data_IF_787677559676
#
_entry.id   IF_787677559676
#
_cell.length_a   1.000
_cell.length_b   1.000
_cell.length_c   1.000
_cell.angle_alpha   90.00
_cell.angle_beta   90.00
_cell.angle_gamma   90.00
#
_symmetry.space_group_name_H-M   'P 1'
#
loop_
_entity.id
_entity.type
_entity.pdbx_description
1 polymer ?
#
# COMPACT_ATOMS: atom_id res chain seq x y z
N UNK A 1 -7.42 11.87 -12.31
CA UNK A 1 -6.30 11.74 -12.90
C UNK A 1 -5.20 11.62 -11.74
N UNK A 2 -4.55 10.43 -11.86
CA UNK A 2 -3.41 9.88 -11.34
C UNK A 2 -2.09 10.86 -11.46
N UNK A 3 -1.17 11.11 -10.29
CA UNK A 3 0.08 11.70 -10.40
C UNK A 3 0.81 10.82 -11.05
N UNK A 4 0.94 10.09 -12.30
CA UNK A 4 1.56 8.96 -12.15
C UNK A 4 2.84 10.17 -13.61
N UNK A 5 3.09 11.25 -13.91
CA UNK A 5 3.41 12.30 -14.13
C UNK A 5 5.06 12.85 -13.29
N UNK A 6 4.78 12.42 -12.01
CA UNK A 6 5.86 12.99 -11.33
C UNK A 6 6.54 11.14 -10.49
N UNK A 7 6.57 10.49 -10.60
CA UNK A 7 7.24 9.31 -10.80
C UNK A 7 8.13 9.36 -12.31
N UNK A 8 7.79 8.95 -13.35
CA UNK A 8 8.65 9.21 -14.52
C UNK A 8 9.35 10.20 -14.60
N UNK A 9 8.96 11.79 -14.17
CA UNK A 9 10.21 12.71 -14.34
C UNK A 9 11.30 12.19 -13.48
N UNK A 10 10.90 11.71 -12.18
CA UNK A 10 11.95 11.11 -11.53
C UNK A 10 12.99 10.07 -12.07
N UNK A 11 12.30 8.89 -12.39
CA UNK A 11 13.45 7.83 -13.39
C UNK A 11 13.99 8.53 -14.40
N UNK A 12 13.55 9.34 -15.26
CA UNK A 12 13.85 10.38 -16.23
C UNK A 12 15.18 11.00 -15.70
N UNK A 13 15.01 11.44 -14.78
CA UNK A 13 15.64 12.59 -14.06
C UNK A 13 17.14 11.72 -13.50
N UNK A 14 17.20 10.42 -13.23
CA UNK A 14 18.15 9.74 -12.48
C UNK A 14 18.88 8.82 -13.45
N UNK A 15 17.84 8.50 -14.57
CA UNK A 15 18.64 8.19 -16.17
C UNK A 15 19.55 8.98 -16.67
N UNK A 16 19.07 10.12 -16.24
CA UNK A 16 20.10 11.16 -17.01
C UNK A 16 21.33 11.22 -15.97
N UNK A 17 21.06 11.57 -14.63
CA UNK A 17 22.28 11.28 -14.00
C UNK A 17 23.50 10.36 -14.51
N UNK A 18 22.74 9.07 -14.58
CA UNK A 18 23.27 8.11 -14.77
C UNK A 18 23.95 7.97 -16.40
N UNK A 19 23.68 8.75 -17.04
CA UNK A 19 23.87 8.50 -18.49
C UNK A 19 23.15 7.34 -19.30
N UNK A 20 22.22 6.94 -18.64
CA UNK A 20 21.68 5.77 -19.33
C UNK A 20 20.51 6.26 -20.10
N UNK A 21 19.61 5.74 -20.92
CA UNK A 21 18.47 5.85 -22.23
C UNK A 21 17.60 5.28 -21.43
N UNK A 22 16.73 6.71 -21.01
CA UNK A 22 15.40 6.48 -20.02
C UNK A 22 14.41 5.51 -20.74
N UNK A 23 13.53 4.93 -20.65
CA UNK A 23 12.16 4.53 -21.28
C UNK A 23 10.98 5.66 -21.77
N UNK A 24 10.64 5.12 -22.29
CA UNK A 24 9.17 5.85 -23.22
C UNK A 24 7.88 5.81 -22.03
N UNK A 25 7.34 7.28 -21.85
CA UNK A 25 6.64 7.34 -20.18
C UNK A 25 4.95 6.57 -21.11
N UNK A 26 5.12 6.06 -22.15
CA UNK A 26 4.01 4.88 -22.71
C UNK A 26 4.75 3.16 -22.11
N UNK A 27 5.85 3.02 -22.05
CA UNK A 27 6.03 1.80 -21.51
C UNK A 27 6.01 1.65 -20.32
N UNK A 28 6.10 3.02 -19.51
CA UNK A 28 6.54 3.44 -17.99
C UNK A 28 5.31 3.10 -17.65
N UNK A 29 3.96 3.53 -17.88
CA UNK A 29 2.56 3.74 -17.42
C UNK A 29 2.18 2.57 -17.74
N UNK A 30 2.70 0.93 -18.43
CA UNK A 30 2.07 -0.16 -19.17
C UNK A 30 3.18 -0.96 -17.78
N UNK A 31 4.17 -0.86 -17.57
CA UNK A 31 4.40 -1.44 -16.56
C UNK A 31 4.31 -1.18 -14.82
N UNK A 32 4.19 0.54 -14.62
CA UNK A 32 3.31 1.13 -13.57
C UNK A 32 1.93 0.03 -13.25
N UNK A 33 0.97 -0.06 -14.14
CA UNK A 33 -0.24 -0.05 -13.84
C UNK A 33 -0.26 -1.50 -13.81
N UNK A 34 0.94 -2.80 -14.39
CA UNK A 34 0.75 -4.01 -13.80
C UNK A 34 1.34 -4.15 -12.59
N UNK A 35 2.28 -4.09 -11.90
CA UNK A 35 3.09 -3.24 -11.23
C UNK A 35 1.88 -2.94 -9.43
N UNK A 36 1.42 -1.71 -10.30
CA UNK A 36 -0.20 -1.86 -9.24
C UNK A 36 -1.50 -2.42 -8.90
N UNK A 37 -1.71 -3.49 -10.23
CA UNK A 37 -2.42 -4.70 -9.94
C UNK A 37 -1.97 -5.78 -9.23
N UNK A 38 -0.94 -5.89 -9.33
CA UNK A 38 -0.26 -7.06 -8.54
C UNK A 38 -0.15 -6.49 -7.00
N UNK A 39 0.14 -5.31 -7.06
CA UNK A 39 0.67 -4.85 -5.60
C UNK A 39 -1.00 -4.52 -4.94
N UNK A 40 -1.95 -4.15 -5.56
CA UNK A 40 -3.32 -3.93 -5.10
C UNK A 40 -3.43 -5.27 -4.64
N UNK A 41 -3.64 -6.58 -5.24
CA UNK A 41 -4.21 -8.24 -4.79
C UNK A 41 -3.42 -8.78 -3.57
N UNK A 42 -1.80 -8.48 -3.18
CA UNK A 42 -1.15 -8.82 -2.77
C UNK A 42 -1.31 -7.78 -1.39
N UNK A 43 -1.47 -6.63 -1.33
CA UNK A 43 -2.17 -5.45 -0.30
C UNK A 43 -3.68 -5.75 0.56
N UNK A 44 -4.30 -6.34 -0.52
CA UNK A 44 -5.49 -6.97 -0.36
C UNK A 44 -5.99 -8.05 0.77
N UNK A 45 -5.00 -8.85 0.20
CA UNK A 45 -4.91 -10.70 0.51
C UNK A 45 -3.94 -10.36 2.26
N UNK A 46 -3.05 -9.56 1.97
CA UNK A 46 -2.21 -9.02 3.28
C UNK A 46 -3.52 -8.47 4.78
N UNK A 47 -4.41 -7.75 4.21
CA UNK A 47 -5.23 -6.93 4.96
C UNK A 47 -6.17 -7.90 5.53
N UNK A 48 -6.41 -8.81 4.75
CA UNK A 48 -7.53 -9.58 5.11
C UNK A 48 -6.58 -10.82 6.00
N UNK A 49 -5.62 -11.17 5.99
CA UNK A 49 -5.09 -11.92 6.28
C UNK A 49 -4.82 -11.35 8.00
N UNK A 50 -3.80 -10.09 7.77
CA UNK A 50 -4.00 -9.43 9.45
C UNK A 50 -5.29 -9.37 9.83
N UNK A 51 -6.30 -8.98 9.30
CA UNK A 51 -7.97 -8.79 10.01
C UNK A 51 -8.57 -10.29 10.59
N UNK A 52 -7.87 -11.31 10.19
CA UNK A 52 -8.14 -12.31 10.76
C UNK A 52 -7.28 -12.74 11.73
N UNK A 53 -6.14 -12.62 11.83
CA UNK A 53 -5.08 -13.10 13.03
C UNK A 53 -5.99 -11.92 14.37
N UNK A 54 -6.00 -10.70 13.90
CA UNK A 54 -6.43 -9.99 14.98
C UNK A 54 -7.78 -10.39 15.46
N UNK A 55 -8.80 -10.53 14.63
CA UNK A 55 -10.02 -11.62 15.03
C UNK A 55 -9.65 -12.21 16.48
N UNK A 56 -8.67 -13.26 15.41
CA UNK A 56 -8.38 -14.47 16.21
C UNK A 56 -8.03 -14.40 17.57
N UNK A 57 -6.95 -13.19 17.81
CA UNK A 57 -6.25 -12.97 19.05
C UNK A 57 -7.53 -12.38 19.80
N UNK A 58 -8.54 -11.25 19.55
CA UNK A 58 -9.16 -11.05 20.21
C UNK A 58 -10.33 -11.94 21.07
N UNK A 59 -10.63 -12.59 20.35
CA UNK A 59 -11.53 -13.62 20.69
C UNK A 59 -10.39 -14.60 21.82
N UNK A 60 -9.30 -14.81 21.72
CA UNK A 60 -8.41 -15.39 22.97
C UNK A 60 -8.57 -14.33 23.96
N UNK A 61 -8.35 -13.43 23.66
CA UNK A 61 -8.43 -12.59 25.21
C UNK A 61 -9.51 -12.37 25.53
N UNK A 62 -10.89 -12.62 25.27
CA UNK A 62 -11.94 -12.02 25.84
C UNK A 62 -12.51 -11.40 25.30
N UNK A 63 -11.81 -10.59 24.36
CA UNK A 63 -12.10 -8.79 24.02
C UNK A 63 -13.46 -9.29 23.11
N UNK A 64 -14.62 -9.69 23.25
CA UNK A 64 -15.59 -9.45 22.80
C UNK A 64 -16.76 -8.87 23.12
N UNK A 65 -17.70 -7.62 22.23
CA UNK A 65 -18.46 -7.51 22.88
C UNK A 65 -20.09 -8.66 22.73
N UNK A 66 -20.96 -7.54 23.71
CA UNK A 66 -22.12 -8.55 23.74
C UNK A 66 -22.73 -9.25 23.03
N UNK A 67 -22.43 -9.14 21.57
CA UNK A 67 -23.16 -10.19 20.39
C UNK A 67 -22.26 -10.97 19.84
N UNK A 68 -20.74 -10.91 20.54
CA UNK A 68 -19.74 -12.30 19.98
C UNK A 68 -18.87 -11.62 19.20
N UNK A 69 -18.92 -10.37 18.60
CA UNK A 69 -18.19 -9.57 17.69
C UNK A 69 -16.44 -9.17 18.36
N UNK A 70 -15.60 -9.87 18.13
CA UNK A 70 -14.11 -9.29 18.41
C UNK A 70 -13.39 -7.76 18.25
N UNK A 71 -13.26 -7.08 19.47
CA UNK A 71 -13.18 -5.31 19.43
C UNK A 71 -11.48 -5.42 18.73
N UNK A 72 -11.32 -4.85 17.93
CA UNK A 72 -9.55 -4.99 17.64
C UNK A 72 -9.28 -3.71 17.82
N UNK A 73 -8.10 -3.38 18.56
CA UNK A 73 -7.87 -2.20 19.58
C UNK A 73 -6.46 -1.81 18.10
N UNK A 74 -6.94 -0.38 17.40
CA UNK A 74 -6.15 0.11 16.34
C UNK A 74 -5.34 1.06 17.29
N UNK A 75 -4.00 0.74 17.45
CA UNK A 75 -3.02 2.57 17.74
C UNK A 75 -2.99 3.19 16.86
N UNK A 76 -3.45 4.27 16.59
CA UNK A 76 -3.30 4.92 15.25
C UNK A 76 -1.62 5.82 16.19
N UNK A 77 -0.43 5.79 15.98
CA UNK A 77 0.60 6.45 15.54
C UNK A 77 0.51 8.22 14.83
N UNK A 78 0.12 8.75 15.54
CA UNK A 78 -0.93 9.92 14.52
C UNK A 78 -0.13 11.15 13.63
N UNK A 79 1.37 9.93 13.22
CA UNK A 79 2.17 10.76 12.73
C UNK A 79 2.36 10.56 11.23
N UNK A 80 1.17 10.48 10.30
CA UNK A 80 0.98 10.18 8.99
C UNK A 80 0.54 11.36 8.31
N UNK A 81 -0.32 12.52 9.09
CA UNK A 81 -0.46 13.90 9.05
C UNK A 81 0.16 14.97 8.69
N UNK A 82 1.55 14.59 8.90
CA UNK A 82 2.71 15.55 9.53
C UNK A 82 3.48 15.63 8.06
N UNK A 83 3.28 14.66 7.13
CA UNK A 83 4.33 14.41 6.07
C UNK A 83 3.55 14.58 4.49
N UNK A 84 2.52 15.60 5.06
CA UNK A 84 1.88 16.63 3.53
C UNK A 84 2.84 17.38 2.78
#
# INVERSE_FOLDING_TARGET
PVNTRQGFTQLDTLAGVLNMRSMSNNAYQQFHLDLLKHTKVTAIEATIEAGKEEADIAKKEGNINENGIPLITVIADGAWSKRS
#
